data_IF_325858097434
#
_entry.id   IF_325858097434
#
_cell.length_a   1.000
_cell.length_b   1.000
_cell.length_c   1.000
_cell.angle_alpha   90.00
_cell.angle_beta   90.00
_cell.angle_gamma   90.00
#
_symmetry.space_group_name_H-M   'P 1'
#
loop_
_entity.id
_entity.type
_entity.pdbx_description
1 polymer ?
#
# COMPACT_ATOMS: atom_id res chain seq x y z
N UNK A 1 23.22 1.88 18.73
CA UNK A 1 22.09 0.62 18.75
C UNK A 1 21.13 2.00 17.50
N UNK A 2 21.16 2.02 16.37
CA UNK A 2 20.32 2.56 15.33
C UNK A 2 18.77 1.46 15.49
N UNK A 3 17.91 2.02 15.59
CA UNK A 3 15.95 1.60 15.57
C UNK A 3 15.84 2.20 14.36
N UNK A 4 15.93 1.30 13.56
CA UNK A 4 14.36 1.22 12.67
C UNK A 4 12.89 1.32 12.76
N UNK A 5 12.68 2.17 12.61
CA UNK A 5 11.08 2.29 13.01
C UNK A 5 9.95 1.79 11.38
N UNK A 6 9.58 1.63 11.91
CA UNK A 6 8.09 1.14 11.05
C UNK A 6 7.52 2.28 10.22
N UNK A 7 7.03 2.66 8.93
CA UNK A 7 6.22 3.85 8.83
C UNK A 7 5.70 3.66 7.42
N UNK A 8 4.90 3.86 6.97
CA UNK A 8 3.28 3.50 6.49
C UNK A 8 4.06 3.97 5.30
N UNK A 9 3.55 3.51 3.83
CA UNK A 9 3.59 4.18 2.55
C UNK A 9 3.51 5.47 2.45
N UNK A 10 1.80 5.71 2.98
CA UNK A 10 1.37 6.97 2.86
C UNK A 10 2.60 8.08 3.53
N UNK A 11 2.95 7.66 4.59
CA UNK A 11 4.06 8.32 5.63
C UNK A 11 5.01 9.12 4.78
N UNK A 12 5.82 7.95 4.00
CA UNK A 12 6.94 7.79 3.45
C UNK A 12 6.66 8.47 1.98
N UNK A 13 5.68 8.51 1.41
CA UNK A 13 5.25 9.10 -0.21
C UNK A 13 4.94 11.12 0.74
N UNK A 14 4.63 11.21 1.42
CA UNK A 14 4.23 12.49 2.26
C UNK A 14 6.01 13.19 2.46
N UNK A 15 6.56 12.13 2.92
CA UNK A 15 7.55 12.93 3.50
C UNK A 15 8.83 13.04 2.15
N UNK A 16 8.45 12.31 1.22
CA UNK A 16 9.36 12.62 -0.23
C UNK A 16 9.08 13.24 -1.34
N UNK A 17 7.74 12.99 -1.13
CA UNK A 17 7.12 13.84 -2.77
C UNK A 17 6.63 15.07 -2.17
N UNK A 18 6.89 15.70 -3.41
CA UNK A 18 6.33 17.65 -3.35
C UNK A 18 4.96 17.35 -2.64
N UNK A 19 4.34 18.66 -1.69
CA UNK A 19 2.94 18.36 -1.29
C UNK A 19 2.24 18.68 -2.78
N UNK A 20 1.15 18.11 -2.82
CA UNK A 20 -0.16 17.94 -3.67
C UNK A 20 0.30 18.20 -5.32
N UNK A 21 1.72 17.06 -5.51
CA UNK A 21 1.60 16.27 -6.87
C UNK A 21 1.45 15.00 -6.82
N UNK A 22 1.45 14.53 -5.86
CA UNK A 22 0.95 12.95 -6.07
C UNK A 22 0.04 12.67 -6.29
N UNK A 23 0.19 11.97 -7.69
CA UNK A 23 -0.81 11.33 -8.70
C UNK A 23 -1.08 9.49 -8.39
N UNK A 24 -2.04 9.38 -7.52
CA UNK A 24 -2.13 7.74 -7.26
C UNK A 24 -2.31 6.97 -8.49
N UNK A 25 -2.21 5.87 -8.65
CA UNK A 25 -1.87 5.08 -9.46
C UNK A 25 -2.38 3.36 -9.40
N UNK A 26 -3.48 2.60 -9.87
CA UNK A 26 -4.17 1.45 -9.93
C UNK A 26 -4.83 1.28 -8.25
N UNK A 27 -5.27 2.65 -7.67
CA UNK A 27 -6.23 2.34 -6.20
C UNK A 27 -7.40 0.99 -6.81
N UNK A 28 -8.14 1.05 -7.43
CA UNK A 28 -9.01 0.39 -7.54
C UNK A 28 -8.32 -1.20 -7.84
N UNK A 29 -7.28 -1.85 -8.03
CA UNK A 29 -6.83 -2.55 -7.92
C UNK A 29 -7.14 -3.88 -6.65
N UNK A 30 -7.81 -4.81 -7.31
CA UNK A 30 -8.02 -5.72 -5.93
C UNK A 30 -7.67 -7.14 -6.10
N UNK A 31 -6.77 -7.87 -5.05
CA UNK A 31 -6.14 -8.90 -4.23
C UNK A 31 -7.47 -9.87 -4.72
N UNK A 32 -7.24 -10.80 -5.53
CA UNK A 32 -8.16 -12.12 -6.15
C UNK A 32 -7.86 -13.54 -5.22
N UNK A 33 -8.41 -14.45 -4.66
CA UNK A 33 -8.24 -15.54 -4.47
C UNK A 33 -8.86 -16.70 -5.72
N UNK A 34 -8.22 -16.64 -6.57
CA UNK A 34 -8.45 -17.47 -8.04
C UNK A 34 -8.19 -18.86 -7.44
N UNK A 35 -7.23 -19.41 -6.82
CA UNK A 35 -7.15 -20.85 -6.06
C UNK A 35 -7.65 -21.37 -4.93
N UNK A 36 -8.41 -20.64 -4.38
CA UNK A 36 -9.26 -21.38 -3.19
C UNK A 36 -8.52 -21.59 -2.26
N UNK A 37 -7.12 -20.66 -1.97
CA UNK A 37 -6.09 -21.43 -0.81
C UNK A 37 -6.85 -21.66 0.65
N UNK A 38 -7.06 -22.77 0.92
CA UNK A 38 -7.93 -22.99 1.88
C UNK A 38 -7.03 -24.17 3.06
N UNK A 39 -5.66 -24.41 2.92
CA UNK A 39 -4.72 -25.24 3.67
C UNK A 39 -4.31 -24.36 4.91
N UNK A 40 -4.81 -22.95 5.42
CA UNK A 40 -4.65 -22.20 6.35
C UNK A 40 -5.92 -22.52 7.68
N UNK A 41 -5.73 -21.89 8.97
CA UNK A 41 -6.70 -22.14 9.68
C UNK A 41 -7.56 -20.88 9.06
N UNK A 42 -7.07 -20.00 8.81
CA UNK A 42 -7.60 -18.54 8.32
C UNK A 42 -7.49 -18.68 6.92
N UNK A 43 -8.48 -18.80 5.62
CA UNK A 43 -8.92 -18.42 4.75
C UNK A 43 -8.41 -16.97 3.99
N UNK A 44 -7.09 -17.63 3.16
CA UNK A 44 -6.80 -16.11 2.51
C UNK A 44 -7.15 -15.24 1.93
N UNK A 45 -8.97 -15.13 1.45
CA UNK A 45 -9.80 -14.23 1.44
C UNK A 45 -9.74 -13.31 2.63
N UNK A 46 -10.19 -14.16 4.15
CA UNK A 46 -10.26 -13.15 5.38
C UNK A 46 -9.02 -12.74 5.63
N UNK A 47 -8.02 -13.24 5.45
CA UNK A 47 -6.36 -12.47 5.76
C UNK A 47 -6.64 -10.94 4.78
N UNK A 48 -7.34 -11.29 3.65
CA UNK A 48 -7.16 -9.88 2.51
C UNK A 48 -8.13 -8.61 3.17
N UNK A 49 -9.36 -9.27 3.66
CA UNK A 49 -10.38 -8.41 4.33
C UNK A 49 -9.73 -7.98 5.85
N UNK A 50 -9.23 -8.43 6.21
CA UNK A 50 -8.52 -7.91 7.84
C UNK A 50 -7.70 -7.12 7.81
N UNK A 51 -6.71 -7.10 6.17
CA UNK A 51 -5.56 -6.34 6.13
C UNK A 51 -6.26 -5.03 5.34
N UNK A 52 -6.97 -5.05 4.42
CA UNK A 52 -7.89 -3.84 3.92
C UNK A 52 -8.72 -2.79 5.01
N UNK A 53 -9.50 -4.04 6.28
CA UNK A 53 -9.75 -3.34 7.21
C UNK A 53 -8.90 -2.11 7.79
N UNK A 54 -7.52 -2.73 8.41
CA UNK A 54 -6.46 -2.52 9.12
C UNK A 54 -5.65 -1.19 8.37
N UNK A 55 -5.19 -1.17 7.07
CA UNK A 55 -4.46 -0.40 6.66
C UNK A 55 -5.48 0.37 5.77
N UNK A 56 -6.71 0.21 5.32
CA UNK A 56 -7.58 1.35 4.62
C UNK A 56 -7.22 0.99 2.97
N UNK A 57 -6.10 0.13 2.85
CA UNK A 57 -5.51 -0.10 1.62
C UNK A 57 -6.36 -1.46 0.62
N UNK A 58 -6.07 -0.93 -0.44
CA UNK A 58 -6.58 -2.23 -1.14
C UNK A 58 -5.38 -3.40 -1.53
N UNK A 59 -4.03 -2.69 -1.79
CA UNK A 59 -3.22 -3.53 -1.80
C UNK A 59 -1.61 -3.19 -0.70
N UNK A 60 -0.72 -3.74 -0.34
CA UNK A 60 0.44 -3.74 0.53
C UNK A 60 1.34 -2.51 -0.42
N UNK A 61 1.10 -2.46 -1.39
CA UNK A 61 2.15 -0.94 -2.33
C UNK A 61 1.32 -0.22 -2.64
N UNK A 62 1.53 1.09 -2.90
CA UNK A 62 1.18 2.01 -3.38
C UNK A 62 2.00 2.69 -4.42
N UNK A 63 1.12 2.78 -5.89
CA UNK A 63 1.88 3.61 -6.62
C UNK A 63 1.17 4.69 -7.35
N UNK A 64 2.27 5.45 -7.74
CA UNK A 64 1.84 7.05 -8.29
C UNK A 64 2.60 7.63 -9.13
N UNK A 65 2.44 8.72 -9.90
CA UNK A 65 3.13 9.72 -10.37
C UNK A 65 3.81 10.83 -9.12
N UNK A 66 4.65 11.68 -9.83
CA UNK A 66 4.70 13.11 -8.21
C UNK A 66 6.04 13.72 -9.20
N UNK A 67 6.21 14.79 -7.93
CA UNK A 67 7.63 15.23 -7.81
C UNK A 67 8.20 15.27 -6.71
N UNK A 68 9.67 15.41 -6.92
CA UNK A 68 10.75 15.12 -6.01
C UNK A 68 11.50 16.39 -6.45
N UNK A 69 11.56 17.77 -5.25
CA UNK A 69 12.22 19.11 -5.53
C UNK A 69 12.18 19.69 -7.14
N UNK A 70 10.47 19.32 -7.63
CA UNK A 70 9.85 19.98 -8.90
C UNK A 70 10.73 19.16 -10.14
N UNK A 71 11.14 18.46 -9.53
CA UNK A 71 11.58 16.77 -10.97
C UNK A 71 10.29 15.66 -10.74
N UNK A 72 9.99 15.79 -12.00
CA UNK A 72 8.91 14.35 -12.05
C UNK A 72 9.91 13.08 -12.14
N UNK A 73 9.02 11.97 -11.06
CA UNK A 73 9.25 10.62 -11.15
C UNK A 73 7.74 9.97 -10.84
#
# INVERSE_FOLDING_TARGET
MWISFKMSSSDRIELLIDPGTWDPMDEDMVSLDPIEFHLEEEPYKDRIDSYLRKTGLTKAVQTGIGQLNGIPI
#
